data_IF_888575914369
#
_entry.id   IF_888575914369
#
_cell.length_a   1.000
_cell.length_b   1.000
_cell.length_c   1.000
_cell.angle_alpha   90.00
_cell.angle_beta   90.00
_cell.angle_gamma   90.00
#
_symmetry.space_group_name_H-M   'P 1'
#
loop_
_entity.id
_entity.type
_entity.pdbx_description
1 polymer ?
#
# COMPACT_ATOMS: atom_id res chain seq x y z
N UNK A 1 7.34 2.09 5.07
CA UNK A 1 6.55 1.08 5.19
C UNK A 1 5.84 0.77 6.24
N UNK A 2 4.26 0.78 6.29
CA UNK A 2 3.34 -0.01 7.69
C UNK A 2 2.54 -0.61 6.95
N UNK A 3 3.11 -2.37 7.96
CA UNK A 3 2.27 -3.14 7.22
C UNK A 3 1.52 -3.82 8.84
N UNK A 4 0.03 -3.54 8.98
CA UNK A 4 -0.59 -4.10 10.10
C UNK A 4 0.22 -3.19 11.18
N UNK A 5 0.77 -3.96 12.39
CA UNK A 5 1.67 -3.06 13.21
C UNK A 5 2.58 -2.88 13.33
N UNK A 6 3.46 -3.26 12.20
CA UNK A 6 4.96 -3.14 11.81
C UNK A 6 5.58 -2.33 11.30
N UNK A 7 5.83 -1.36 11.37
CA UNK A 7 7.09 -0.30 10.51
C UNK A 7 8.27 -0.44 10.21
N UNK A 8 8.88 -0.38 9.34
CA UNK A 8 9.89 -0.68 8.82
C UNK A 8 10.41 0.02 7.40
N UNK A 9 11.99 0.05 7.17
CA UNK A 9 11.88 0.69 5.94
C UNK A 9 12.37 -0.13 4.78
N UNK A 10 12.06 0.10 3.84
CA UNK A 10 11.94 -0.56 2.91
C UNK A 10 13.05 0.00 1.64
N UNK A 11 14.07 -0.77 1.45
CA UNK A 11 14.91 -0.07 -0.06
C UNK A 11 14.99 -0.27 -1.05
N UNK A 12 15.52 0.27 -2.08
CA UNK A 12 15.53 -0.15 -3.28
C UNK A 12 15.65 -1.86 -3.50
N UNK A 13 15.08 -2.18 -4.14
CA UNK A 13 14.63 -3.49 -4.77
C UNK A 13 14.33 -4.67 -3.55
N UNK A 14 13.60 -4.03 -2.18
CA UNK A 14 13.11 -4.96 -1.53
C UNK A 14 11.53 -4.76 -1.32
N UNK A 15 10.90 -5.70 -1.35
CA UNK A 15 9.56 -6.44 -2.00
C UNK A 15 9.02 -6.47 -0.02
N UNK A 16 7.81 -6.60 -0.26
CA UNK A 16 6.63 -7.01 1.22
C UNK A 16 5.53 -7.77 0.61
N UNK A 17 5.09 -8.28 1.54
CA UNK A 17 3.46 -8.67 0.97
C UNK A 17 2.75 -8.14 2.01
N UNK A 18 1.61 -7.72 1.48
CA UNK A 18 0.01 -7.24 2.21
C UNK A 18 -0.63 -8.06 2.26
N UNK A 19 -1.09 -8.65 3.40
CA UNK A 19 -2.32 -9.71 3.45
C UNK A 19 -3.13 -8.78 3.20
N UNK A 20 -4.35 -9.87 2.79
CA UNK A 20 -5.87 -9.02 2.53
C UNK A 20 -6.01 -9.19 3.93
N UNK A 21 -7.37 -7.90 3.91
CA UNK A 21 -8.04 -7.26 5.09
C UNK A 21 -7.25 -6.17 6.17
N UNK A 22 -6.15 -5.90 5.31
CA UNK A 22 -5.21 -5.32 6.47
C UNK A 22 -4.87 -3.75 5.81
N UNK A 23 -4.80 -2.84 6.87
CA UNK A 23 -3.86 -1.44 6.44
C UNK A 23 -2.63 -1.18 5.96
N UNK A 24 -2.58 -0.63 5.44
CA UNK A 24 -1.03 -0.81 4.93
C UNK A 24 -0.78 0.77 4.64
N UNK A 25 0.77 1.73 4.89
CA UNK A 25 0.83 2.41 4.45
C UNK A 25 2.31 2.78 3.93
N UNK A 26 2.42 2.95 2.73
CA UNK A 26 3.52 3.64 2.42
C UNK A 26 4.40 5.27 2.50
N UNK A 27 5.23 5.53 2.91
CA UNK A 27 5.63 6.74 2.97
C UNK A 27 7.35 7.07 2.21
N UNK A 28 7.53 8.20 1.58
CA UNK A 28 9.04 8.39 0.85
C UNK A 28 9.70 9.53 1.79
N UNK A 29 10.56 9.09 2.98
CA UNK A 29 11.36 9.76 3.59
C UNK A 29 12.31 10.43 3.02
N UNK A 30 12.63 10.02 1.89
CA UNK A 30 13.48 10.62 0.89
C UNK A 30 13.36 11.98 -0.03
N UNK A 31 14.43 12.50 -0.22
CA UNK A 31 14.26 13.15 -0.91
C UNK A 31 14.36 13.03 -2.66
N UNK A 32 14.66 12.04 -3.41
CA UNK A 32 14.59 11.37 -4.36
C UNK A 32 12.89 10.95 -4.46
N UNK A 33 12.39 10.66 -5.98
CA UNK A 33 11.60 10.14 -6.74
C UNK A 33 11.68 9.00 -6.05
N UNK A 34 10.33 8.59 -5.45
CA UNK A 34 10.49 6.50 -5.02
C UNK A 34 9.34 6.56 -6.22
N UNK A 35 9.85 5.38 -7.02
CA UNK A 35 9.26 4.51 -7.75
C UNK A 35 8.53 3.04 -7.47
N UNK A 36 7.02 2.90 -6.93
CA UNK A 36 6.73 2.01 -6.15
C UNK A 36 5.64 1.00 -7.39
N UNK A 37 5.73 -0.51 -7.41
CA UNK A 37 5.81 -1.54 -8.69
C UNK A 37 4.37 -2.23 -7.58
N UNK A 38 3.20 -1.79 -7.38
CA UNK A 38 2.40 -2.90 -6.67
C UNK A 38 1.73 -3.96 -8.00
N UNK A 39 1.58 -5.31 -6.96
CA UNK A 39 1.50 -5.92 -7.81
C UNK A 39 0.31 -7.03 -6.90
N UNK A 40 -0.98 -7.20 -7.89
CA UNK A 40 -1.85 -8.14 -7.18
C UNK A 40 -1.92 -9.16 -7.79
N UNK A 41 -2.29 -10.11 -6.92
CA UNK A 41 -2.61 -11.93 -7.14
C UNK A 41 -4.06 -11.50 -6.65
N UNK A 42 -4.72 -13.00 -7.00
CA UNK A 42 -6.43 -12.91 -6.66
C UNK A 42 -6.99 -13.64 -7.83
N UNK A 43 -8.21 -14.50 -7.32
CA UNK A 43 -8.89 -14.51 -8.91
C UNK A 43 -9.93 -14.09 -9.23
N UNK A 44 -9.98 -12.82 -8.82
CA UNK A 44 -10.92 -11.43 -9.18
C UNK A 44 -9.76 -10.10 -8.80
N UNK A 45 -9.89 -9.59 -9.91
CA UNK A 45 -9.18 -8.26 -9.51
C UNK A 45 -9.84 -6.86 -9.88
N UNK A 46 -11.04 -7.18 -9.63
CA UNK A 46 -12.36 -5.48 -9.64
C UNK A 46 -11.48 -4.68 -9.33
N UNK A 47 -11.91 -3.65 -9.43
CA UNK A 47 -11.38 -2.12 -8.53
C UNK A 47 -12.57 -1.87 -7.53
N UNK A 48 -12.88 -2.49 -7.23
CA UNK A 48 -13.49 -2.83 -5.34
C UNK A 48 -12.76 -3.41 -4.69
N UNK A 49 -11.76 -4.15 -4.91
CA UNK A 49 -10.98 -5.00 -4.10
C UNK A 49 -9.82 -4.50 -3.27
N UNK A 50 -9.92 -2.67 -3.67
CA UNK A 50 -8.80 -2.18 -2.81
C UNK A 50 -9.71 -0.66 -2.24
N UNK A 51 -9.84 -0.60 -1.14
CA UNK A 51 -9.95 0.44 -0.67
C UNK A 51 -8.70 1.68 -0.21
N UNK A 52 -8.96 2.52 -1.28
CA UNK A 52 -8.00 3.63 -0.64
C UNK A 52 -8.61 4.66 0.15
N UNK A 53 -7.86 4.94 1.31
CA UNK A 53 -8.16 5.18 2.50
C UNK A 53 -7.78 7.07 2.78
N UNK A 54 -8.53 7.97 2.12
CA UNK A 54 -7.96 9.30 2.15
C UNK A 54 -7.15 9.57 3.42
N UNK A 55 -5.97 10.03 3.07
CA UNK A 55 -5.13 10.90 3.89
C UNK A 55 -4.74 12.26 3.60
N UNK A 56 -5.50 12.88 3.76
CA UNK A 56 -5.06 14.61 3.50
C UNK A 56 -3.42 15.19 4.14
N UNK A 57 -2.52 14.81 3.38
CA UNK A 57 -1.20 15.66 3.25
C UNK A 57 -1.03 16.61 2.59
N UNK A 58 -1.34 17.23 2.58
CA UNK A 58 -1.47 18.85 1.44
C UNK A 58 0.29 19.39 2.16
N UNK A 59 1.07 19.46 1.53
CA UNK A 59 2.22 20.89 0.82
C UNK A 59 3.23 20.51 0.20
N UNK A 60 3.92 19.44 0.51
CA UNK A 60 5.04 18.34 -0.11
C UNK A 60 4.74 16.80 -0.51
N UNK A 61 4.95 17.00 -2.04
CA UNK A 61 4.94 15.36 -1.97
C UNK A 61 5.93 14.69 -1.30
N UNK A 62 4.96 13.64 -0.72
CA UNK A 62 5.59 12.32 -0.80
C UNK A 62 4.41 11.16 -0.47
N UNK A 63 4.00 10.26 -1.17
CA UNK A 63 2.66 9.63 -1.51
C UNK A 63 2.62 8.99 -0.38
N UNK A 64 1.32 9.21 1.00
CA UNK A 64 0.88 8.20 1.75
C UNK A 64 0.08 7.67 0.92
N UNK A 65 0.04 6.10 0.55
CA UNK A 65 -1.18 5.31 -0.14
C UNK A 65 -1.27 4.58 1.34
N UNK A 66 -2.12 4.77 1.87
CA UNK A 66 -3.06 3.86 2.93
C UNK A 66 -4.42 3.32 2.13
N UNK A 67 -3.98 2.12 1.76
CA UNK A 67 -5.14 0.89 1.59
C UNK A 67 -5.07 -0.36 2.15
N UNK A 68 -6.81 -1.00 1.46
CA UNK A 68 -6.56 -2.31 2.43
C UNK A 68 -7.10 -3.10 1.24
N UNK A 69 -6.87 -4.52 1.28
CA UNK A 69 -7.53 -5.18 0.08
C UNK A 69 -8.28 -5.76 0.92
N UNK A 70 -9.60 -5.98 -0.07
CA UNK A 70 -10.46 -6.51 0.42
C UNK A 70 -10.54 -7.98 -0.29
N UNK A 71 -11.00 -9.27 0.79
CA UNK A 71 -11.49 -10.31 -0.51
C UNK A 71 -12.55 -10.39 -0.60
N UNK A 72 -12.86 -10.72 -1.54
CA UNK A 72 -14.44 -11.15 -1.88
C UNK A 72 -14.73 -12.44 -1.73
N UNK A 73 -15.85 -12.49 -0.52
CA UNK A 73 -16.52 -13.41 -0.29
C UNK A 73 -16.97 -14.53 -1.44
N UNK A 74 -16.49 -14.60 -2.84
CA UNK A 74 -16.91 -15.44 -3.64
C UNK A 74 -16.28 -16.75 -3.66
N UNK A 75 -15.62 -17.28 -2.57
CA UNK A 75 -15.32 -18.81 -2.72
C UNK A 75 -16.13 -19.86 -1.76
#
# INVERSE_FOLDING_TARGET
MTNRDKTFLLSGNESTCIPLGQIHALENPGVLLLEVIEAQTGSYLGKDYIVRLDDFYAEFKDIVCKSKLIADDYC
#
